data_IF_800960081554
#
_entry.id   IF_800960081554
#
_cell.length_a   1.000
_cell.length_b   1.000
_cell.length_c   1.000
_cell.angle_alpha   90.00
_cell.angle_beta   90.00
_cell.angle_gamma   90.00
#
_symmetry.space_group_name_H-M   'P 1'
#
loop_
_entity.id
_entity.type
_entity.pdbx_description
1 polymer ?
#
# COMPACT_ATOMS: atom_id res chain seq x y z
N UNK A 1 8.97 6.04 -16.25
CA UNK A 1 8.78 5.04 -15.04
C UNK A 1 8.53 3.68 -15.85
N UNK A 2 9.44 2.40 -15.44
CA UNK A 2 9.20 1.46 -15.70
C UNK A 2 8.96 0.39 -14.67
N UNK A 3 7.84 -0.02 -14.67
CA UNK A 3 7.59 -1.13 -13.42
C UNK A 3 7.95 -2.71 -13.64
N UNK A 4 8.68 -3.26 -12.94
CA UNK A 4 9.06 -4.50 -13.49
C UNK A 4 8.18 -5.35 -12.02
N UNK A 5 6.97 -6.35 -12.50
CA UNK A 5 6.99 -7.30 -11.44
C UNK A 5 7.51 -8.39 -11.08
N UNK A 6 7.98 -8.28 -10.43
CA UNK A 6 9.23 -9.55 -9.81
C UNK A 6 8.21 -10.38 -9.31
N UNK A 7 7.25 -10.46 -8.51
CA UNK A 7 6.41 -11.66 -7.70
C UNK A 7 5.18 -11.18 -7.81
N UNK A 8 3.93 -11.99 -7.63
CA UNK A 8 2.66 -11.49 -7.82
C UNK A 8 2.49 -12.89 -6.92
N UNK A 9 1.53 -12.72 -5.28
CA UNK A 9 1.28 -13.78 -4.47
C UNK A 9 -0.50 -13.39 -4.25
N UNK A 10 -1.56 -13.95 -5.47
CA UNK A 10 -2.61 -13.90 -4.31
C UNK A 10 -2.79 -14.55 -3.20
N UNK A 11 -3.31 -13.94 -1.86
CA UNK A 11 -3.89 -14.94 -0.66
C UNK A 11 -5.23 -14.71 -0.52
N UNK A 12 -5.79 -15.87 -1.01
CA UNK A 12 -7.11 -15.83 -0.86
C UNK A 12 -7.99 -15.86 0.31
N UNK A 13 -7.11 -16.00 1.77
CA UNK A 13 -7.48 -15.94 3.62
C UNK A 13 -7.96 -14.47 3.39
N UNK A 14 -7.38 -14.00 2.68
CA UNK A 14 -7.03 -12.20 3.17
C UNK A 14 -7.81 -11.13 2.14
N UNK A 15 -8.23 -12.02 0.78
CA UNK A 15 -8.34 -11.80 -0.17
C UNK A 15 -7.56 -10.31 -0.73
N UNK A 16 -6.51 -10.79 -0.72
CA UNK A 16 -5.54 -9.63 -0.71
C UNK A 16 -4.70 -10.45 -1.70
N UNK A 17 -4.07 -9.24 -2.70
CA UNK A 17 -2.60 -9.78 -3.62
C UNK A 17 -1.71 -9.12 -3.65
N UNK A 18 -0.58 -9.67 -2.76
CA UNK A 18 0.98 -8.99 -2.71
C UNK A 18 1.51 -9.17 -3.94
N UNK A 19 2.03 -7.60 -4.14
CA UNK A 19 3.26 -7.76 -5.17
C UNK A 19 4.45 -7.15 -4.79
N UNK A 20 5.37 -7.64 -5.28
CA UNK A 20 6.79 -7.05 -5.47
C UNK A 20 7.12 -6.85 -6.55
N UNK A 21 7.42 -5.27 -6.79
CA UNK A 21 7.70 -4.77 -8.01
C UNK A 21 9.31 -3.92 -7.93
N UNK A 22 9.97 -3.63 -8.92
CA UNK A 22 10.81 -3.05 -9.30
C UNK A 22 10.73 -2.34 -10.08
N UNK A 23 10.44 -0.44 -9.53
CA UNK A 23 10.42 0.64 -10.33
C UNK A 23 11.83 1.09 -10.63
N UNK A 24 12.25 1.29 -11.84
CA UNK A 24 12.86 1.65 -12.33
C UNK A 24 12.71 3.13 -13.01
N UNK A 25 13.45 4.08 -12.13
CA UNK A 25 13.08 5.82 -12.78
C UNK A 25 14.30 6.37 -13.67
N UNK A 26 14.37 7.33 -14.12
CA UNK A 26 15.30 8.13 -14.32
C UNK A 26 15.49 9.26 -13.66
N UNK A 27 16.41 9.54 -12.82
CA UNK A 27 16.10 11.22 -12.23
C UNK A 27 15.76 10.89 -10.94
N UNK A 28 14.75 12.16 -10.50
CA UNK A 28 13.97 12.24 -9.17
C UNK A 28 13.08 10.83 -9.04
N UNK A 29 13.67 10.35 -7.63
CA UNK A 29 12.76 9.48 -7.16
C UNK A 29 11.24 9.96 -6.91
N UNK A 30 10.09 9.38 -7.95
CA UNK A 30 8.82 9.24 -8.04
C UNK A 30 8.06 9.30 -6.55
N UNK A 31 6.82 10.16 -6.64
CA UNK A 31 6.05 10.45 -5.11
C UNK A 31 5.43 8.93 -5.09
N UNK A 32 5.15 9.01 -4.09
CA UNK A 32 4.12 7.52 -3.88
C UNK A 32 2.95 7.64 -4.41
N UNK A 33 2.36 8.68 -4.69
CA UNK A 33 1.29 8.58 -5.04
C UNK A 33 1.23 8.01 -6.90
N UNK A 34 2.20 8.72 -8.05
CA UNK A 34 2.81 8.38 -8.91
C UNK A 34 3.00 6.81 -8.95
N UNK A 35 3.65 6.09 -8.28
CA UNK A 35 4.02 4.21 -7.77
C UNK A 35 3.17 3.90 -7.64
N UNK A 36 1.80 4.87 -7.31
CA UNK A 36 0.42 3.86 -6.95
C UNK A 36 -0.38 3.62 -8.02
N UNK A 37 -0.58 4.83 -8.84
CA UNK A 37 -1.18 4.93 -10.26
C UNK A 37 -0.37 4.00 -11.16
N UNK A 38 0.19 4.03 -10.99
CA UNK A 38 1.19 2.95 -12.19
C UNK A 38 0.78 1.82 -11.93
N UNK A 39 0.94 0.98 -10.87
CA UNK A 39 0.63 -0.03 -10.47
C UNK A 39 -1.04 -0.31 -10.04
N UNK A 40 -1.50 0.49 -10.09
CA UNK A 40 -3.42 0.49 -10.88
C UNK A 40 -3.15 0.28 -12.20
N UNK A 41 -2.73 0.58 -12.92
CA UNK A 41 -2.08 1.22 -14.19
C UNK A 41 -1.71 -0.81 -14.94
N UNK A 42 -1.01 -0.90 -14.07
CA UNK A 42 -0.42 -2.34 -14.68
C UNK A 42 -0.91 -3.30 -14.27
N UNK A 43 -2.52 -3.20 -13.05
CA UNK A 43 -3.05 -4.65 -13.09
C UNK A 43 -4.32 -4.14 -13.83
N UNK A 44 -4.78 -3.20 -14.15
CA UNK A 44 -5.34 -2.53 -15.00
C UNK A 44 -7.21 -3.18 -14.41
N UNK A 45 -7.20 -2.72 -12.82
CA UNK A 45 -8.25 -3.21 -12.11
C UNK A 45 -8.69 -1.66 -11.30
N UNK A 46 -9.64 -1.14 -10.92
CA UNK A 46 -10.31 -0.44 -9.80
C UNK A 46 -9.83 -1.23 -8.44
N UNK A 47 -8.57 -0.62 -7.37
CA UNK A 47 -8.18 -1.67 -6.70
C UNK A 47 -7.53 -0.60 -6.06
N UNK A 48 -7.21 -1.18 -4.69
CA UNK A 48 -6.84 -0.33 -3.38
C UNK A 48 -5.46 -0.82 -2.95
N UNK A 49 -4.66 -0.16 -3.27
CA UNK A 49 -3.09 -0.32 -3.21
C UNK A 49 -2.69 0.16 -2.23
N UNK A 50 -2.24 -0.53 -1.44
CA UNK A 50 -1.49 -0.22 -0.13
C UNK A 50 0.27 -0.09 -0.34
N UNK A 51 1.12 0.84 -0.02
CA UNK A 51 2.38 0.72 -0.24
C UNK A 51 3.22 0.33 0.96
N UNK A 52 3.45 -0.79 1.39
CA UNK A 52 3.88 -1.06 2.47
C UNK A 52 5.66 -0.60 2.90
N UNK A 53 6.38 -0.70 1.59
CA UNK A 53 7.64 0.19 1.77
C UNK A 53 7.86 0.14 0.03
N UNK A 54 9.00 1.44 -0.11
CA UNK A 54 9.44 1.53 -0.83
C UNK A 54 10.85 1.77 -0.77
N UNK A 55 11.94 1.08 -1.13
CA UNK A 55 13.18 0.60 -0.78
C UNK A 55 14.27 1.43 -2.20
N UNK A 56 14.62 2.66 -2.74
CA UNK A 56 15.40 2.65 -3.45
C UNK A 56 17.01 2.28 -3.32
N UNK A 57 17.56 1.66 -4.46
CA UNK A 57 18.46 0.82 -4.33
C UNK A 57 19.78 2.01 -4.42
N UNK A 58 20.86 1.98 -3.57
CA UNK A 58 21.67 3.03 -3.42
C UNK A 58 22.79 2.53 -4.64
N UNK A 59 23.07 4.12 -5.31
CA UNK A 59 23.90 3.81 -6.82
C UNK A 59 23.02 3.00 -7.87
N UNK A 60 22.25 3.36 -8.27
CA UNK A 60 21.07 2.61 -9.27
C UNK A 60 19.83 3.22 -9.05
N UNK A 61 19.15 3.81 -10.24
CA UNK A 61 17.70 4.60 -10.45
C UNK A 61 16.45 3.82 -10.24
N UNK A 62 16.44 2.77 -9.43
CA UNK A 62 15.55 1.35 -9.28
C UNK A 62 15.42 1.49 -7.54
N UNK A 63 14.38 0.85 -7.94
CA UNK A 63 13.48 0.72 -6.34
C UNK A 63 13.31 -0.48 -5.93
N UNK A 64 13.01 -1.33 -4.92
CA UNK A 64 12.15 -2.19 -4.81
C UNK A 64 11.15 -1.64 -4.06
N UNK A 65 10.00 -2.16 -4.39
CA UNK A 65 8.60 -1.69 -4.12
C UNK A 65 7.68 -3.26 -3.86
N UNK A 66 7.52 -3.05 -2.30
CA UNK A 66 6.25 -3.53 -1.99
C UNK A 66 4.92 -3.51 -1.88
N UNK A 67 4.26 -3.49 -2.61
CA UNK A 67 2.34 -3.48 -2.43
C UNK A 67 1.92 -4.22 -2.23
N UNK A 68 0.20 -4.16 -1.22
CA UNK A 68 -0.55 -5.51 -1.09
C UNK A 68 -1.50 -4.53 -1.42
N UNK A 69 -2.30 -5.24 -2.68
CA UNK A 69 -3.96 -4.51 -3.25
C UNK A 69 -4.57 -5.69 -2.86
N UNK A 70 -5.88 -4.78 -2.59
CA UNK A 70 -7.06 -5.16 -2.41
C UNK A 70 -8.30 -4.67 -3.05
N UNK A 71 -9.35 -5.31 -3.03
CA UNK A 71 -10.75 -5.58 -3.85
C UNK A 71 -11.15 -4.00 -4.01
N UNK A 72 -11.20 -3.98 -2.22
CA UNK A 72 -11.65 -2.54 -1.92
C UNK A 72 -11.36 -2.11 -0.72
N UNK A 73 -11.56 -0.44 -0.62
CA UNK A 73 -11.13 0.28 0.39
C UNK A 73 -11.08 -0.47 2.00
N UNK A 74 -12.68 -0.80 1.92
CA UNK A 74 -13.45 -1.44 3.37
C UNK A 74 -12.73 -2.58 3.35
N UNK A 75 -12.02 -3.54 2.53
CA UNK A 75 -11.33 -4.94 2.77
C UNK A 75 -10.09 -3.84 3.38
N UNK A 76 -9.45 -3.54 2.71
CA UNK A 76 -7.85 -2.44 3.32
C UNK A 76 -7.96 -2.46 4.75
N UNK A 77 -9.36 -1.67 4.93
CA UNK A 77 -9.64 -1.33 6.38
C UNK A 77 -9.89 -1.60 7.51
N UNK A 78 -10.22 -3.09 7.13
CA UNK A 78 -11.07 -4.38 8.00
C UNK A 78 -9.63 -5.13 8.24
N UNK A 79 -8.39 -5.25 7.49
CA UNK A 79 -7.39 -5.72 7.61
C UNK A 79 -6.32 -5.16 7.92
N UNK A 80 -6.01 -4.54 7.54
CA UNK A 80 -4.89 -3.05 7.59
C UNK A 80 -5.08 -2.39 8.90
N UNK A 81 -3.92 -1.85 10.31
CA UNK A 81 -4.70 -1.31 11.27
C UNK A 81 -4.75 0.51 10.64
N UNK A 82 -5.57 0.85 10.98
CA UNK A 82 -6.13 2.42 10.90
C UNK A 82 -4.76 3.43 10.13
N UNK A 83 -3.50 3.18 11.23
CA UNK A 83 -2.36 4.00 11.36
C UNK A 83 -1.69 3.99 9.72
N UNK A 84 -1.58 2.74 8.91
CA UNK A 84 -1.15 2.52 7.68
C UNK A 84 -2.21 3.41 6.64
N UNK A 85 -3.97 2.83 7.09
CA UNK A 85 -4.80 3.10 5.45
C UNK A 85 -4.55 4.78 5.89
N UNK A 86 -4.52 5.43 7.03
CA UNK A 86 -4.31 6.93 7.07
C UNK A 86 -3.02 7.71 6.68
N UNK A 87 -2.08 6.85 6.70
CA UNK A 87 -0.45 7.19 6.03
C UNK A 87 -0.56 7.26 4.20
N UNK A 88 -1.26 6.15 4.08
CA UNK A 88 -1.61 5.71 2.56
C UNK A 88 -2.47 6.67 1.74
N UNK A 89 -3.62 6.73 2.80
CA UNK A 89 -4.80 8.32 1.88
C UNK A 89 -4.49 9.21 2.09
N UNK A 90 -3.10 9.90 2.94
CA UNK A 90 -2.57 10.95 2.92
C UNK A 90 -3.96 12.09 3.94
N UNK A 91 -4.07 11.46 4.75
CA UNK A 91 -5.34 12.13 5.99
C UNK A 91 -4.07 11.96 7.37
N UNK A 92 -3.07 12.98 7.28
CA UNK A 92 -2.91 13.52 8.60
C UNK A 92 -3.41 13.05 9.60
N UNK A 93 -3.03 11.76 10.46
CA UNK A 93 -3.45 11.96 12.04
C UNK A 93 -3.88 13.62 12.75
N UNK A 94 -4.69 14.08 12.45
CA UNK A 94 -5.02 14.71 13.88
C UNK A 94 -6.44 13.71 14.43
N UNK A 95 -5.90 13.20 15.35
CA UNK A 95 -7.06 12.64 16.59
C UNK A 95 -7.80 11.68 15.87
N UNK A 96 -6.89 10.17 17.04
CA UNK A 96 -8.07 9.14 17.50
C UNK A 96 -7.00 8.92 18.33
N UNK A 97 -6.47 9.73 19.82
CA UNK A 97 -6.67 9.19 20.94
C UNK A 97 -8.71 9.20 21.04
N UNK A 98 -9.36 8.84 21.12
CA UNK A 98 -10.42 8.20 21.51
C UNK A 98 -10.92 7.01 20.56
N UNK A 99 -10.69 5.39 21.33
CA UNK A 99 -11.67 4.56 20.58
C UNK A 99 -11.19 2.99 21.81
N UNK A 100 -10.19 3.61 22.61
CA UNK A 100 -9.96 2.01 23.94
C UNK A 100 -10.84 2.63 24.87
N UNK A 101 -11.40 3.46 25.14
CA UNK A 101 -12.84 3.49 26.26
C UNK A 101 -14.09 2.79 25.42
N UNK A 102 -14.44 1.80 25.19
CA UNK A 102 -15.99 1.28 25.23
C UNK A 102 -15.47 -0.27 24.83
N UNK A 103 -15.44 -1.04 25.55
CA UNK A 103 -15.66 -2.58 25.38
C UNK A 103 -15.00 -3.37 26.41
N UNK A 104 -15.59 -3.26 27.82
CA UNK A 104 -14.37 -4.09 28.61
C UNK A 104 -15.84 -3.85 30.06
N UNK A 105 -16.62 -3.87 29.95
CA UNK A 105 -17.90 -4.14 31.15
C UNK A 105 -18.95 -5.11 30.97
N UNK A 106 -19.18 -5.56 32.04
CA UNK A 106 -19.94 -6.99 32.57
C UNK A 106 -19.13 -7.95 32.56
N UNK A 107 -18.50 -8.72 33.08
CA UNK A 107 -19.76 -9.19 34.03
C UNK A 107 -18.82 -10.01 35.46
#
# INVERSE_FOLDING_TARGET
>A
MEIEIKDRKENKLFNREEIECVLKYEGKTPDRQKIREEIKNAIGRDCFVVLQYVKQRYGENKADVYAKIYPSQEDARRIEPSYIVARNLGIKEEKKEKEEKKEGGKK
#
